data_IF_915356829625
#
_entry.id   IF_915356829625
#
_cell.length_a   1.000
_cell.length_b   1.000
_cell.length_c   1.000
_cell.angle_alpha   90.00
_cell.angle_beta   90.00
_cell.angle_gamma   90.00
#
_symmetry.space_group_name_H-M   'P 1'
#
loop_
_entity.id
_entity.type
_entity.pdbx_description
1 polymer ?
#
# COMPACT_ATOMS: atom_id res chain seq x y z
N UNK A 1 4.47 -3.86 23.93
CA UNK A 1 3.88 -2.87 22.74
C UNK A 1 2.68 -4.38 21.66
N UNK A 2 1.53 -3.51 21.94
CA UNK A 2 0.32 -4.43 21.16
C UNK A 2 0.75 -4.24 19.59
N UNK A 3 0.24 -5.61 19.10
CA UNK A 3 0.05 -5.52 17.55
C UNK A 3 -1.20 -4.81 17.18
N UNK A 4 -0.79 -3.89 16.09
CA UNK A 4 -2.47 -3.67 15.26
C UNK A 4 -2.77 -5.10 14.30
N UNK A 5 -2.21 -5.63 13.80
CA UNK A 5 -2.06 -6.52 13.19
C UNK A 5 -1.07 -7.79 13.08
N UNK A 6 -2.00 -8.91 12.91
CA UNK A 6 -1.28 -10.18 13.07
C UNK A 6 -1.87 -10.97 12.10
N UNK A 7 -0.54 -11.75 11.37
CA UNK A 7 -1.36 -12.83 10.72
C UNK A 7 -0.77 -14.03 11.18
N UNK A 8 -1.39 -15.27 11.18
CA UNK A 8 -0.68 -16.51 11.49
C UNK A 8 -1.25 -17.38 10.72
N UNK A 9 -0.04 -18.33 9.98
CA UNK A 9 0.14 -19.24 8.85
C UNK A 9 -0.99 -18.65 7.48
N UNK A 10 -1.26 -17.78 7.74
CA UNK A 10 -1.52 -16.68 6.71
C UNK A 10 -1.58 -17.45 5.05
N UNK A 11 -2.67 -18.10 5.07
CA UNK A 11 -2.64 -18.85 3.37
C UNK A 11 -3.39 -18.88 2.30
N UNK A 12 -3.17 -18.69 1.16
CA UNK A 12 -3.54 -18.22 0.37
C UNK A 12 -3.52 -19.01 -1.22
N UNK A 13 -4.46 -19.63 -1.55
CA UNK A 13 -4.43 -20.69 -2.77
C UNK A 13 -4.96 -20.65 -4.16
N UNK A 14 -4.66 -20.80 -4.89
CA UNK A 14 -5.38 -20.91 -6.35
C UNK A 14 -5.40 -21.58 -7.06
N UNK A 15 -6.12 -22.67 -7.68
CA UNK A 15 -5.98 -24.06 -8.61
C UNK A 15 -4.87 -24.61 -8.40
N UNK A 16 -4.43 -24.70 -6.40
CA UNK A 16 -3.77 -25.62 -6.25
C UNK A 16 -2.25 -25.31 -6.20
N UNK A 17 -2.57 -23.39 -6.38
CA UNK A 17 -0.56 -22.80 -6.12
C UNK A 17 -1.19 -21.86 -4.76
N UNK A 18 -0.47 -22.46 -4.10
CA UNK A 18 -0.30 -21.16 -2.96
C UNK A 18 0.49 -19.68 -3.42
N UNK A 19 -0.53 -19.09 -3.72
CA UNK A 19 0.27 -17.01 -3.65
C UNK A 19 0.46 -17.01 -2.21
N UNK A 20 -0.01 -17.72 -1.29
CA UNK A 20 0.39 -16.79 0.13
C UNK A 20 0.67 -18.71 0.88
N UNK A 21 1.79 -19.03 1.38
CA UNK A 21 2.45 -20.18 1.94
C UNK A 21 2.62 -19.97 3.45
N UNK A 22 1.75 -19.96 4.09
CA UNK A 22 1.83 -19.52 6.06
C UNK A 22 2.50 -18.76 5.98
N UNK A 23 2.12 -17.64 6.10
CA UNK A 23 2.58 -16.03 5.88
C UNK A 23 2.47 -15.77 7.70
N UNK A 24 3.64 -15.75 8.42
CA UNK A 24 3.42 -14.61 9.74
C UNK A 24 3.93 -13.78 9.74
N UNK A 25 3.27 -12.55 10.22
CA UNK A 25 3.53 -11.45 10.39
C UNK A 25 2.73 -10.63 11.32
N UNK A 26 3.70 -9.28 11.99
CA UNK A 26 3.00 -8.81 12.74
C UNK A 26 3.38 -6.78 12.28
N UNK A 27 2.41 -6.32 12.42
CA UNK A 27 2.36 -4.67 12.58
C UNK A 27 2.37 -3.89 14.11
N UNK A 28 3.27 -4.03 14.79
CA UNK A 28 3.48 -3.32 15.99
C UNK A 28 2.70 -1.68 16.16
N UNK A 29 1.52 -1.29 16.89
CA UNK A 29 1.27 -0.24 16.87
C UNK A 29 2.03 1.41 16.73
N UNK A 30 1.79 2.01 16.01
CA UNK A 30 2.49 3.16 16.02
C UNK A 30 4.04 2.80 15.15
N UNK A 31 4.15 2.20 14.55
CA UNK A 31 5.14 1.31 13.83
C UNK A 31 4.87 1.22 12.39
N UNK A 32 6.30 1.72 11.31
CA UNK A 32 6.31 1.70 10.28
C UNK A 32 6.35 0.18 9.50
N UNK A 33 6.07 -0.95 9.16
CA UNK A 33 6.69 -2.06 8.55
C UNK A 33 6.13 -2.17 7.12
N UNK A 34 7.47 -2.52 6.99
CA UNK A 34 7.35 -2.83 5.06
C UNK A 34 7.10 -3.91 4.57
N UNK A 35 6.67 -4.55 3.63
CA UNK A 35 6.59 -5.92 2.96
C UNK A 35 7.42 -5.56 1.01
N UNK A 36 8.31 -6.18 1.14
CA UNK A 36 9.13 -6.43 -0.12
C UNK A 36 9.06 -8.10 -0.30
N UNK A 37 9.80 -7.49 -1.81
CA UNK A 37 10.03 -8.64 -2.48
C UNK A 37 9.91 -8.61 -3.49
N UNK A 38 10.36 -9.95 -4.57
CA UNK A 38 10.11 -10.00 -6.34
C UNK A 38 8.51 -9.89 -6.86
N UNK A 39 8.97 -9.37 -8.39
CA UNK A 39 7.56 -9.29 -8.65
C UNK A 39 6.84 -10.62 -9.17
N UNK A 40 5.71 -10.78 -8.71
CA UNK A 40 4.41 -12.63 -8.23
C UNK A 40 4.93 -12.77 -6.86
N UNK A 41 5.76 -11.95 -6.07
CA UNK A 41 5.88 -12.67 -4.77
C UNK A 41 5.27 -13.00 -3.93
N UNK A 42 3.89 -12.66 -4.42
CA UNK A 42 2.65 -12.59 -3.15
C UNK A 42 2.11 -11.66 -2.45
N UNK A 43 2.62 -10.04 -2.68
CA UNK A 43 2.86 -9.01 -1.85
C UNK A 43 0.94 -8.46 -2.34
N UNK A 44 0.73 -8.75 -3.29
CA UNK A 44 -0.40 -8.29 -3.79
C UNK A 44 -1.49 -8.87 -3.25
N UNK A 45 -1.45 -10.21 -3.34
CA UNK A 45 -2.36 -11.53 -2.54
C UNK A 45 -2.39 -11.48 -1.45
N UNK A 46 -1.35 -11.01 -0.79
CA UNK A 46 -1.20 -11.07 0.68
C UNK A 46 -2.09 -9.56 1.21
N UNK A 47 -2.24 -8.45 0.90
CA UNK A 47 -2.79 -7.16 1.17
C UNK A 47 -3.65 -7.80 0.25
N UNK A 48 -4.53 -8.06 -0.09
CA UNK A 48 -5.72 -8.46 -0.94
C UNK A 48 -6.24 -9.54 0.22
N UNK A 49 -6.10 -10.71 1.17
CA UNK A 49 -6.45 -11.52 1.81
C UNK A 49 -6.57 -10.36 3.09
N UNK A 50 -5.82 -9.58 3.62
CA UNK A 50 -5.79 -9.16 4.60
C UNK A 50 -7.00 -7.49 4.61
N UNK A 51 -7.30 -7.56 3.64
CA UNK A 51 -8.07 -6.62 3.25
C UNK A 51 -9.69 -7.17 2.64
N UNK A 52 -9.78 -8.24 2.72
CA UNK A 52 -11.01 -8.91 2.56
C UNK A 52 -11.35 -9.19 0.95
N UNK A 53 -10.49 -8.90 0.03
CA UNK A 53 -11.22 -8.73 -1.60
C UNK A 53 -10.61 -9.96 -2.11
N UNK A 54 -9.61 -11.10 -1.18
CA UNK A 54 -9.29 -12.88 -1.76
C UNK A 54 -9.69 -13.26 -0.35
N UNK A 55 -10.44 -14.57 -0.02
CA UNK A 55 -10.38 -15.05 0.30
C UNK A 55 -9.23 -16.24 1.46
N UNK A 56 -8.87 -16.27 2.38
CA UNK A 56 -7.84 -17.16 3.07
C UNK A 56 -8.24 -18.17 2.80
N UNK A 57 -7.01 -19.18 2.49
CA UNK A 57 -7.27 -20.98 2.54
C UNK A 57 -7.25 -21.12 3.61
N UNK A 58 -6.48 -20.61 4.65
CA UNK A 58 -5.95 -21.19 6.19
C UNK A 58 -5.43 -20.36 6.95
N UNK A 59 -5.08 -20.46 7.72
CA UNK A 59 -4.55 -19.49 8.92
C UNK A 59 -5.60 -18.02 9.45
N UNK A 60 -5.29 -17.30 10.27
CA UNK A 60 -5.51 -16.77 10.91
C UNK A 60 -5.30 -15.31 10.54
N UNK A 61 -5.92 -13.94 10.31
CA UNK A 61 -5.75 -11.95 10.47
C UNK A 61 -6.66 -11.99 11.53
N UNK A 62 -5.70 -10.78 12.35
CA UNK A 62 -6.22 -10.51 13.45
C UNK A 62 -6.20 -8.82 13.52
N UNK A 63 -6.91 -7.74 13.34
CA UNK A 63 -6.75 -6.38 13.38
C UNK A 63 -7.31 -6.10 14.92
N UNK A 64 -6.84 -5.31 15.31
CA UNK A 64 -6.92 -4.39 16.73
C UNK A 64 -7.26 -5.89 18.21
N UNK A 65 -6.88 -6.31 18.01
CA UNK A 65 -7.14 -7.71 18.66
C UNK A 65 -8.73 -8.21 18.04
N UNK A 66 -8.80 -8.31 16.76
CA UNK A 66 -10.39 -8.74 16.69
C UNK A 66 -10.26 -9.83 15.34
N UNK A 67 -10.78 -10.98 15.17
CA UNK A 67 -10.65 -11.66 13.97
C UNK A 67 -11.04 -11.27 12.89
N UNK A 68 -10.74 -10.93 12.01
CA UNK A 68 -11.24 -10.27 10.68
C UNK A 68 -11.49 -11.19 9.42
N UNK A 69 -10.68 -12.45 9.31
CA UNK A 69 -11.11 -13.57 8.59
C UNK A 69 -12.97 -13.47 7.64
N UNK A 70 -13.96 -13.23 8.82
CA UNK A 70 -15.18 -13.02 8.10
C UNK A 70 -15.66 -12.00 7.53
N UNK A 71 -14.95 -10.85 8.24
CA UNK A 71 -15.46 -9.28 7.81
C UNK A 71 -15.21 -9.16 6.48
N UNK A 72 -16.10 -8.74 6.09
CA UNK A 72 -16.18 -7.86 4.33
C UNK A 72 -15.54 -6.81 4.41
N UNK A 73 -14.90 -6.45 3.21
CA UNK A 73 -13.78 -5.00 3.00
C UNK A 73 -14.28 -3.81 3.58
N UNK A 74 -15.40 -3.81 3.20
CA UNK A 74 -15.82 -2.52 4.23
C UNK A 74 -16.10 -2.17 5.46
N UNK A 75 -16.13 -3.51 6.15
CA UNK A 75 -16.43 -4.07 7.39
C UNK A 75 -15.20 -3.63 8.11
N UNK A 76 -13.92 -4.01 7.17
CA UNK A 76 -12.65 -4.22 7.89
C UNK A 76 -12.42 -2.57 7.90
N UNK A 77 -12.47 -1.65 6.53
CA UNK A 77 -12.46 -0.53 6.28
C UNK A 77 -13.05 0.49 7.38
N UNK A 78 -14.23 0.16 7.70
CA UNK A 78 -14.67 0.71 9.10
C UNK A 78 -14.36 1.17 10.19
N UNK A 79 -13.42 -0.25 10.58
CA UNK A 79 -12.90 -0.80 11.79
C UNK A 79 -11.48 0.00 11.84
N UNK A 80 -11.22 1.02 10.66
CA UNK A 80 -10.25 1.37 10.69
C UNK A 80 -8.72 0.64 9.76
N UNK A 81 -8.87 -0.36 9.31
CA UNK A 81 -8.03 -1.02 8.37
C UNK A 81 -8.26 -0.13 6.86
N UNK A 82 -7.66 0.85 6.67
CA UNK A 82 -7.77 1.77 5.25
C UNK A 82 -6.78 1.27 4.35
N UNK A 83 -7.20 0.97 3.26
CA UNK A 83 -5.84 0.44 2.00
C UNK A 83 -5.98 2.14 1.03
N UNK A 84 -4.55 2.39 0.57
CA UNK A 84 -4.64 3.08 -1.06
C UNK A 84 -4.21 2.26 -1.81
N UNK A 85 -5.00 2.31 -2.80
CA UNK A 85 -4.96 1.45 -4.40
C UNK A 85 -3.96 2.17 -5.25
N UNK A 86 -3.21 1.06 -5.65
CA UNK A 86 -2.37 1.37 -7.03
C UNK A 86 -2.65 2.69 -8.09
N UNK A 87 -4.38 2.33 -8.61
CA UNK A 87 -4.80 3.03 -9.43
C UNK A 87 -5.31 4.39 -8.68
N UNK A 88 -4.70 5.83 -9.03
CA UNK A 88 -5.09 6.93 -8.19
C UNK A 88 -6.74 7.19 -8.84
N UNK A 89 -7.45 6.73 -8.44
CA UNK A 89 -9.12 6.76 -8.11
C UNK A 89 -9.35 8.36 -7.48
N UNK A 90 -8.81 9.30 -7.82
CA UNK A 90 -9.77 10.45 -7.32
C UNK A 90 -10.55 10.72 -8.78
N UNK A 91 -11.48 11.03 -7.86
CA UNK A 91 -13.02 12.14 -8.41
C UNK A 91 -11.91 13.31 -9.14
N UNK A 92 -12.46 13.40 -10.81
CA UNK A 92 -11.59 14.11 -11.42
C UNK A 92 -12.67 15.48 -11.47
N UNK A 93 -13.71 15.39 -11.44
CA UNK A 93 -14.57 16.49 -10.89
C UNK A 93 -14.86 17.11 -9.38
N UNK A 94 -13.98 16.87 -8.45
CA UNK A 94 -14.11 17.53 -7.77
C UNK A 94 -12.65 17.70 -7.04
N UNK A 95 -12.25 19.13 -6.34
CA UNK A 95 -11.25 19.76 -5.85
C UNK A 95 -10.14 18.59 -4.88
N UNK A 96 -9.36 18.73 -4.95
CA UNK A 96 -8.58 18.07 -3.55
C UNK A 96 -9.04 17.87 -2.25
N UNK A 97 -9.08 18.81 -1.73
CA UNK A 97 -10.19 19.22 -0.54
C UNK A 97 -11.61 18.14 -0.68
N UNK A 98 -12.53 18.20 -1.44
CA UNK A 98 -13.65 17.72 -1.89
C UNK A 98 -13.30 16.15 -1.71
N UNK A 99 -12.28 16.11 -2.82
CA UNK A 99 -11.79 14.52 -2.54
C UNK A 99 -11.31 13.52 -1.02
N UNK A 100 -10.89 14.70 -0.03
CA UNK A 100 -10.76 14.02 1.00
C UNK A 100 -12.29 13.98 2.12
N UNK A 101 -12.94 15.11 1.66
CA UNK A 101 -14.39 14.97 2.19
C UNK A 101 -14.77 13.50 2.27
N UNK A 102 -15.18 13.41 0.67
CA UNK A 102 -15.68 11.77 0.08
C UNK A 102 -15.65 11.17 1.33
N UNK A 103 -13.56 11.20 1.53
CA UNK A 103 -13.22 9.81 2.63
C UNK A 103 -13.62 9.56 3.92
N UNK A 104 -13.54 11.29 4.52
CA UNK A 104 -13.82 11.61 5.95
C UNK A 104 -14.81 11.28 6.51
N UNK A 105 -16.25 11.27 5.05
CA UNK A 105 -17.61 11.27 5.84
C UNK A 105 -17.86 9.69 5.99
N UNK A 106 -18.35 9.15 7.53
CA UNK A 106 -18.76 7.93 7.85
C UNK A 106 -20.56 7.77 6.88
N UNK A 107 -20.26 6.99 5.63
CA UNK A 107 -21.39 6.90 5.11
C UNK A 107 -22.56 5.98 5.87
N UNK A 108 -22.69 5.78 7.14
CA UNK A 108 -23.20 4.60 7.89
C UNK A 108 -25.10 5.01 7.41
N UNK A 109 -25.87 4.62 7.11
CA UNK A 109 -27.08 4.91 6.46
C UNK A 109 -27.76 5.49 7.38
N UNK A 110 -27.50 5.40 8.71
CA UNK A 110 -28.33 5.81 9.76
C UNK A 110 -27.58 7.49 10.61
N UNK A 111 -26.44 7.64 9.73
CA UNK A 111 -25.71 8.80 10.03
C UNK A 111 -26.77 9.72 9.36
N UNK A 112 -27.31 9.70 8.00
CA UNK A 112 -28.43 10.98 7.28
C UNK A 112 -29.31 10.99 8.39
N UNK A 113 -30.01 9.72 9.17
CA UNK A 113 -30.98 10.32 10.08
C UNK A 113 -30.73 10.92 11.61
N UNK A 114 -29.28 10.91 11.93
CA UNK A 114 -29.02 11.26 13.06
C UNK A 114 -28.10 13.18 12.38
N UNK A 115 -27.77 13.52 11.43
CA UNK A 115 -27.45 14.60 11.21
C UNK A 115 -28.55 15.59 10.71
N UNK A 116 -29.88 14.90 9.90
CA UNK A 116 -31.15 14.97 10.50
C UNK A 116 -31.49 16.27 11.64
N UNK A 117 -30.91 15.23 12.74
CA UNK A 117 -31.68 15.47 14.01
C UNK A 117 -31.25 16.12 14.56
N UNK A 118 -29.33 16.20 14.33
CA UNK A 118 -28.32 16.24 14.94
C UNK A 118 -27.41 16.96 14.24
N UNK A 119 -27.37 18.25 14.34
CA UNK A 119 -26.08 19.84 14.78
C UNK A 119 -24.48 19.10 13.93
N UNK A 120 -23.84 20.07 14.16
CA UNK A 120 -22.34 20.40 13.33
C UNK A 120 -21.14 20.06 13.42
N UNK A 121 -21.39 19.25 14.88
CA UNK A 121 -19.98 18.83 15.59
C UNK A 121 -19.12 17.53 14.93
N UNK A 122 -19.61 16.96 13.81
CA UNK A 122 -19.12 16.14 12.96
C UNK A 122 -18.58 16.66 11.73
N UNK A 123 -19.24 17.68 11.33
CA UNK A 123 -18.72 18.37 10.46
C UNK A 123 -17.39 18.88 10.58
N UNK A 124 -17.24 19.45 11.64
CA UNK A 124 -15.66 20.38 12.30
C UNK A 124 -14.32 19.40 12.47
N UNK A 125 -15.16 17.94 13.45
CA UNK A 125 -14.03 17.07 13.23
C UNK A 125 -13.56 16.35 11.89
N UNK A 126 -14.74 16.11 11.36
CA UNK A 126 -14.06 15.53 9.61
C UNK A 126 -13.03 16.67 8.90
N UNK A 127 -13.68 18.30 9.33
CA UNK A 127 -12.80 19.19 8.80
C UNK A 127 -11.23 19.61 8.94
N UNK A 128 -10.94 19.49 10.61
CA UNK A 128 -9.70 19.75 11.09
C UNK A 128 -9.02 17.81 10.49
N UNK A 129 -10.08 16.95 10.80
CA UNK A 129 -9.07 15.72 9.97
C UNK A 129 -8.25 15.71 8.87
N UNK A 130 -9.08 16.46 7.81
CA UNK A 130 -8.90 17.11 6.39
C UNK A 130 -7.53 17.74 6.12
N UNK A 131 -7.71 18.84 7.13
CA UNK A 131 -6.59 20.20 7.00
C UNK A 131 -5.75 19.85 7.45
N UNK A 132 -5.97 17.99 8.51
CA UNK A 132 -4.47 18.06 8.97
C UNK A 132 -3.95 16.86 7.94
N UNK A 133 -5.13 16.09 7.11
CA UNK A 133 -4.56 14.90 6.17
C UNK A 133 -3.64 16.22 4.64
N UNK A 134 -4.39 17.33 4.37
CA UNK A 134 -3.91 18.56 3.54
C UNK A 134 -2.36 18.95 4.41
N UNK A 135 -2.16 19.52 5.38
CA UNK A 135 -0.59 19.88 5.99
C UNK A 135 0.20 18.98 5.89
N UNK A 136 -0.24 17.45 6.45
CA UNK A 136 1.32 16.19 7.10
C UNK A 136 1.57 15.72 5.57
N UNK A 137 0.78 15.95 4.45
CA UNK A 137 1.22 15.57 2.35
C UNK A 137 1.32 17.03 2.21
N UNK A 138 1.28 17.95 2.49
CA UNK A 138 2.12 18.95 1.69
C UNK A 138 1.11 19.91 0.48
N UNK A 139 -0.13 19.77 0.83
CA UNK A 139 -1.28 19.65 -0.08
C UNK A 139 -2.61 21.51 -0.03
N UNK A 140 -1.84 21.86 1.12
CA UNK A 140 -2.25 23.16 1.54
C UNK A 140 -2.68 23.98 0.54
N UNK A 141 -1.59 24.00 -0.58
CA UNK A 141 -1.38 25.34 -1.58
C UNK A 141 -2.25 25.10 -3.14
N UNK A 142 -2.65 23.67 -3.06
CA UNK A 142 -3.63 23.07 -3.99
C UNK A 142 -4.83 22.31 -3.23
N UNK A 143 -5.34 22.58 -2.35
CA UNK A 143 -6.51 22.05 -1.81
C UNK A 143 -8.08 22.22 -2.63
N UNK A 144 -8.48 23.64 -3.50
CA UNK A 144 -9.06 23.88 -4.41
C UNK A 144 -8.68 23.72 -5.98
N UNK A 145 -7.59 22.86 -6.20
CA UNK A 145 -7.02 22.62 -7.38
C UNK A 145 -7.96 21.44 -7.70
N UNK A 146 -8.39 20.95 -8.91
CA UNK A 146 -8.54 19.78 -9.23
C UNK A 146 -7.43 19.21 -9.62
N UNK A 147 -7.82 17.46 -9.56
CA UNK A 147 -6.91 16.56 -9.80
C UNK A 147 -5.99 16.76 -11.51
N UNK A 148 -6.82 17.24 -12.29
CA UNK A 148 -7.11 17.25 -13.60
C UNK A 148 -5.67 18.62 -13.91
N UNK A 149 -5.35 18.99 -12.56
CA UNK A 149 -4.24 20.28 -12.69
C UNK A 149 -3.03 19.70 -12.03
N UNK A 150 -3.04 18.73 -11.29
CA UNK A 150 -1.81 18.39 -10.74
C UNK A 150 -0.53 17.66 -11.22
N UNK A 151 0.11 17.49 -11.12
CA UNK A 151 1.63 16.84 -11.26
C UNK A 151 1.06 14.98 -11.21
N UNK A 152 1.81 14.32 -11.43
CA UNK A 152 1.39 12.70 -11.27
C UNK A 152 2.00 12.48 -9.70
N UNK A 153 3.28 13.19 -9.63
CA UNK A 153 3.33 12.76 -8.25
C UNK A 153 2.51 13.47 -6.72
N UNK A 154 1.94 14.61 -7.41
CA UNK A 154 0.97 15.11 -6.10
C UNK A 154 0.06 14.56 -6.31
N UNK A 155 -0.59 14.25 -7.64
CA UNK A 155 -2.04 12.97 -7.22
C UNK A 155 -1.90 11.82 -6.58
N UNK A 156 -0.76 11.20 -6.64
CA UNK A 156 0.10 9.95 -5.05
C UNK A 156 -0.44 10.77 -4.05
N UNK A 157 -0.12 12.08 -4.02
CA UNK A 157 0.06 12.39 -2.27
C UNK A 157 -1.50 13.13 -1.51
N UNK A 158 -2.12 13.15 -3.07
CA UNK A 158 -4.05 13.21 -2.74
C UNK A 158 -4.46 12.07 -2.91
N UNK A 159 -4.12 11.31 -3.20
CA UNK A 159 -4.52 9.41 -3.16
C UNK A 159 -3.76 9.26 -1.59
N UNK A 160 -3.11 9.07 -0.83
CA UNK A 160 -2.31 9.18 0.60
C UNK A 160 -3.14 9.87 1.55
N UNK A 161 -3.43 11.52 1.19
CA UNK A 161 -3.98 11.84 1.79
C UNK A 161 -5.76 11.71 2.61
N UNK A 162 -6.48 10.99 1.32
CA UNK A 162 -7.58 10.77 0.61
C UNK A 162 -7.87 9.37 2.00
N UNK A 163 -6.68 8.73 1.94
CA UNK A 163 -6.65 7.53 3.06
C UNK A 163 -6.44 8.22 4.45
N UNK A 164 -5.47 9.20 4.87
CA UNK A 164 -5.70 9.47 6.26
C UNK A 164 -7.38 10.46 6.34
N UNK A 165 -7.49 10.82 5.60
CA UNK A 165 -8.54 11.75 5.73
C UNK A 165 -10.11 11.03 6.47
N UNK A 166 -10.30 9.39 6.42
CA UNK A 166 -10.72 8.07 6.98
C UNK A 166 -9.95 7.63 8.56
N UNK A 167 -9.27 8.72 8.81
CA UNK A 167 -9.14 8.68 10.66
C UNK A 167 -8.37 7.13 10.56
N UNK A 168 -7.69 6.62 9.94
CA UNK A 168 -7.11 4.88 9.91
C UNK A 168 -6.54 4.55 11.10
N UNK A 169 -6.65 3.32 12.23
CA UNK A 169 -5.40 3.00 12.66
C UNK A 169 -4.41 2.20 12.35
N UNK A 170 -4.45 1.81 10.95
CA UNK A 170 -3.50 1.25 10.26
C UNK A 170 -3.64 1.21 8.77
N UNK A 171 -3.01 2.24 8.18
CA UNK A 171 -2.85 2.46 6.53
C UNK A 171 -2.11 1.53 5.97
N UNK A 172 -2.77 0.90 5.24
CA UNK A 172 -2.07 0.26 4.12
C UNK A 172 -1.65 0.93 2.94
N UNK A 173 -0.36 0.87 2.47
CA UNK A 173 0.12 1.91 1.44
C UNK A 173 0.71 1.18 -0.29
N UNK A 174 -0.22 0.77 -1.00
CA UNK A 174 0.08 -0.53 -1.81
C UNK A 174 1.18 0.29 -2.98
N UNK A 175 2.51 0.23 -3.20
CA UNK A 175 3.25 0.90 -4.07
C UNK A 175 2.80 2.26 -4.66
N UNK A 176 2.75 3.22 -3.31
CA UNK A 176 2.73 4.75 -3.28
C UNK A 176 3.69 5.41 -4.22
N UNK A 177 5.10 4.55 -4.32
CA UNK A 177 5.92 5.51 -4.90
C UNK A 177 6.30 5.06 -6.43
N UNK A 178 5.02 3.93 -6.73
CA UNK A 178 5.00 3.29 -8.03
C UNK A 178 4.53 4.60 -9.53
N UNK A 179 5.85 5.02 -10.26
CA UNK A 179 5.63 6.26 -11.31
C UNK A 179 5.90 7.43 -10.79
N UNK A 180 6.61 7.03 -9.55
CA UNK A 180 7.37 8.39 -9.43
C UNK A 180 8.73 8.56 -9.55
N UNK A 181 9.60 9.49 -9.70
CA UNK A 181 10.52 9.78 -9.98
C UNK A 181 11.47 10.22 -8.82
N UNK A 182 13.08 10.02 -8.34
CA UNK A 182 13.88 9.92 -7.00
C UNK A 182 13.61 10.58 -6.52
N UNK A 183 13.41 11.92 -6.65
CA UNK A 183 13.22 13.51 -6.15
C UNK A 183 11.51 13.23 -5.18
N UNK A 184 10.20 12.83 -6.47
CA UNK A 184 9.17 12.48 -6.28
C UNK A 184 8.86 11.57 -5.16
N UNK A 185 9.50 10.38 -4.94
CA UNK A 185 9.50 9.69 -3.73
C UNK A 185 9.93 9.99 -2.92
N UNK A 186 11.71 10.75 -2.83
CA UNK A 186 12.01 11.43 -1.38
C UNK A 186 11.45 12.12 -0.74
N UNK A 187 10.60 13.34 -1.62
CA UNK A 187 9.35 13.87 -1.03
C UNK A 187 8.10 12.77 -0.45
N UNK A 188 7.59 11.92 -1.03
CA UNK A 188 6.96 11.11 -0.27
C UNK A 188 7.66 10.59 0.76
N UNK A 189 8.68 10.03 0.92
CA UNK A 189 9.71 9.58 2.35
C UNK A 189 9.20 10.44 3.21
N UNK A 190 9.43 11.97 3.07
CA UNK A 190 9.40 12.57 4.03
C UNK A 190 8.18 12.93 4.83
N UNK A 191 7.07 12.96 3.82
CA UNK A 191 5.63 13.24 4.42
C UNK A 191 5.23 11.88 4.89
N UNK A 192 5.42 10.35 4.71
CA UNK A 192 5.45 9.57 5.19
C UNK A 192 6.25 9.12 6.86
N UNK A 193 7.49 9.86 6.45
CA UNK A 193 7.99 9.86 8.10
C UNK A 193 7.65 10.56 9.03
N UNK A 194 6.10 11.86 8.47
CA UNK A 194 5.97 12.89 9.47
C UNK A 194 4.68 11.90 10.22
N UNK A 195 4.29 10.56 9.78
CA UNK A 195 3.15 9.48 10.20
C UNK A 195 3.47 9.47 11.58
N UNK A 196 5.06 8.84 11.56
CA UNK A 196 5.32 8.35 12.90
C UNK A 196 5.09 9.46 14.13
N UNK A 197 4.96 10.46 13.74
CA UNK A 197 4.78 11.81 14.81
C UNK A 197 3.48 11.42 15.69
N UNK A 198 2.80 11.16 14.81
CA UNK A 198 1.15 11.30 15.08
C UNK A 198 1.18 9.61 15.90
N UNK A 199 1.74 8.84 15.98
CA UNK A 199 1.32 7.51 16.63
C UNK A 199 0.85 6.64 15.41
N UNK A 200 0.65 6.70 13.98
CA UNK A 200 0.44 6.17 13.07
C UNK A 200 1.13 4.80 13.10
N UNK A 201 -0.10 3.76 13.00
CA UNK A 201 0.74 2.58 12.25
C UNK A 201 0.68 2.67 10.72
N UNK A 202 1.48 2.04 10.24
CA UNK A 202 1.90 1.93 8.66
C UNK A 202 2.24 0.71 8.22
N UNK A 203 1.62 0.08 7.10
CA UNK A 203 2.36 -0.99 6.40
C UNK A 203 2.02 -0.90 4.86
N UNK A 204 3.91 -0.80 4.56
CA UNK A 204 3.76 0.01 3.51
C UNK A 204 4.23 -1.38 2.37
N UNK A 205 3.43 -1.60 1.27
CA UNK A 205 4.25 -2.73 0.22
C UNK A 205 4.80 -1.80 -0.95
N UNK A 206 6.27 -1.99 -1.08
CA UNK A 206 6.35 -1.13 -2.27
C UNK A 206 7.70 -1.62 -2.94
N UNK A 207 7.79 -1.50 -4.31
CA UNK A 207 9.44 -2.46 -4.68
C UNK A 207 10.83 -1.11 -5.27
N UNK A 208 9.97 -0.14 -4.42
CA UNK A 208 11.67 0.91 -4.37
C UNK A 208 12.16 0.64 -2.73
N UNK A 209 13.38 -0.35 -2.85
CA UNK A 209 14.20 -0.19 -1.84
C UNK A 209 14.37 0.79 -1.10
N UNK A 210 15.17 1.83 -1.99
CA UNK A 210 15.15 3.35 -1.47
C UNK A 210 14.21 4.11 -0.06
N UNK A 211 13.05 3.68 -0.82
CA UNK A 211 12.03 4.35 -0.34
C UNK A 211 11.46 3.73 1.27
N UNK A 212 11.63 2.47 1.21
CA UNK A 212 10.82 0.90 2.47
C UNK A 212 12.15 1.45 3.21
N UNK A 213 13.77 1.32 2.84
CA UNK A 213 14.81 1.01 4.04
C UNK A 213 14.70 2.38 4.52
N UNK A 214 14.42 3.48 3.79
CA UNK A 214 14.47 4.93 4.57
C UNK A 214 13.64 5.41 5.28
N UNK A 215 11.71 5.10 5.57
CA UNK A 215 10.80 5.17 6.03
C UNK A 215 10.37 3.47 6.73
N UNK A 216 10.58 2.59 6.83
CA UNK A 216 10.23 1.60 7.82
C UNK A 216 10.98 1.42 9.07
N UNK A 217 10.51 0.60 10.05
CA UNK A 217 11.20 0.40 11.64
C UNK A 217 11.45 -0.83 11.30
N UNK A 218 10.71 -1.90 10.33
CA UNK A 218 11.07 -3.21 10.32
C UNK A 218 9.87 -3.46 9.21
N UNK A 219 10.60 -4.75 8.17
CA UNK A 219 10.56 -4.87 7.09
C UNK A 219 10.93 -6.70 6.79
N UNK A 220 9.32 -6.88 6.20
CA UNK A 220 9.37 -8.25 5.92
C UNK A 220 9.64 -8.70 4.36
N UNK A 221 10.59 -9.68 3.69
CA UNK A 221 10.38 -10.22 2.65
C UNK A 221 9.91 -11.30 2.19
N UNK A 222 8.56 -11.16 1.24
CA UNK A 222 8.27 -11.96 0.54
C UNK A 222 8.75 -12.60 -0.63
N UNK A 223 8.95 -14.03 -0.93
CA UNK A 223 9.50 -14.50 -2.32
C UNK A 223 8.70 -15.91 -2.38
N UNK A 224 7.88 -16.25 -3.48
CA UNK A 224 7.14 -17.45 -3.81
C UNK A 224 6.09 -17.56 -2.44
N UNK A 225 5.18 -16.53 -2.15
CA UNK A 225 4.31 -16.84 -1.08
C UNK A 225 5.30 -16.86 0.18
N UNK A 226 6.18 -16.81 0.61
CA UNK A 226 6.70 -17.34 1.76
C UNK A 226 7.39 -15.94 2.51
N UNK A 227 7.45 -16.03 3.56
CA UNK A 227 8.72 -14.88 3.90
C UNK A 227 10.10 -15.68 4.39
N UNK A 228 10.97 -14.93 3.74
CA UNK A 228 12.23 -15.51 3.34
C UNK A 228 13.46 -14.81 4.39
N UNK A 229 12.98 -13.83 4.56
CA UNK A 229 13.80 -12.74 5.70
C UNK A 229 12.97 -11.94 6.31
N UNK A 230 12.98 -11.25 7.35
CA UNK A 230 12.34 -9.66 8.15
C UNK A 230 13.72 -9.35 9.29
N UNK A 231 13.58 -8.38 9.23
CA UNK A 231 14.49 -7.41 10.35
C UNK A 231 14.66 -5.27 10.09
N UNK A 232 15.10 -5.27 10.69
CA UNK A 232 16.06 -3.52 10.82
C UNK A 232 16.16 -3.62 9.08
N UNK A 233 15.65 -2.21 8.91
CA UNK A 233 15.99 -1.73 7.30
C UNK A 233 18.00 -2.69 7.34
N UNK A 234 18.67 -2.08 7.95
CA UNK A 234 20.09 -2.24 8.15
C UNK A 234 20.30 -3.32 7.70
N UNK A 235 19.64 -5.04 8.56
CA UNK A 235 19.66 -6.40 8.69
C UNK A 235 19.09 -6.64 6.97
N UNK A 236 18.48 -6.55 6.61
CA UNK A 236 17.67 -6.32 5.35
C UNK A 236 18.79 -5.91 4.67
N UNK A 237 19.66 -5.13 4.15
CA UNK A 237 20.41 -4.39 3.25
C UNK A 237 21.70 -5.58 2.87
N UNK A 238 21.84 -5.87 4.19
CA UNK A 238 23.42 -7.21 4.43
C UNK A 238 22.73 -8.29 4.12
N UNK A 239 21.50 -8.67 4.05
CA UNK A 239 20.87 -10.28 4.05
C UNK A 239 21.20 -10.36 2.69
N UNK A 240 22.52 -11.86 2.52
CA UNK A 240 22.47 -12.24 1.19
C UNK A 240 21.42 -12.98 0.63
N UNK A 241 20.44 -13.65 1.42
CA UNK A 241 19.11 -14.13 0.98
C UNK A 241 18.53 -13.36 0.08
N UNK A 242 17.85 -11.82 0.96
CA UNK A 242 17.45 -10.62 -0.07
C UNK A 242 18.61 -10.03 -1.45
N UNK A 243 20.03 -9.96 -1.52
CA UNK A 243 20.04 -9.67 -2.66
C UNK A 243 19.87 -10.67 -3.39
N UNK A 244 20.25 -12.18 -2.95
CA UNK A 244 20.08 -13.21 -3.88
C UNK A 244 18.26 -13.25 -4.70
N UNK A 245 17.36 -12.95 -3.33
CA UNK A 245 16.15 -12.75 -3.94
C UNK A 245 15.76 -12.01 -5.50
N UNK A 246 16.70 -10.67 -5.11
CA UNK A 246 16.48 -9.66 -6.26
C UNK A 246 17.54 -9.64 -7.55
N UNK A 247 18.53 -10.05 -7.26
CA UNK A 247 19.12 -10.49 -8.14
C UNK A 247 18.90 -11.72 -9.15
N UNK A 248 18.30 -12.66 -8.93
CA UNK A 248 17.39 -13.59 -9.38
C UNK A 248 16.69 -13.00 -10.89
N UNK A 249 15.49 -11.82 -10.28
CA UNK A 249 14.77 -11.30 -11.26
C UNK A 249 15.78 -10.39 -12.42
N UNK A 250 16.76 -9.90 -12.48
CA UNK A 250 17.47 -8.67 -13.33
C UNK A 250 18.15 -9.81 -13.78
N UNK A 251 18.90 -11.30 -13.77
CA UNK A 251 19.34 -11.95 -14.51
C UNK A 251 17.90 -12.59 -15.09
N UNK A 252 17.07 -13.12 -15.28
CA UNK A 252 15.56 -13.21 -15.63
C UNK A 252 15.49 -12.09 -16.68
N UNK A 253 15.05 -10.62 -16.54
CA UNK A 253 15.10 -9.97 -17.27
C UNK A 253 15.82 -9.69 -18.48
N UNK A 254 17.00 -9.91 -18.37
CA UNK A 254 18.58 -9.62 -19.13
C UNK A 254 18.42 -11.28 -20.15
N UNK A 255 18.31 -11.72 -19.42
CA UNK A 255 18.04 -13.12 -20.41
C UNK A 255 16.70 -12.74 -21.35
N UNK A 256 15.35 -12.74 -20.61
CA UNK A 256 14.37 -12.26 -21.68
C UNK A 256 14.60 -11.12 -22.82
N UNK A 257 15.33 -10.45 -22.73
CA UNK A 257 15.86 -9.19 -23.45
C UNK A 257 16.73 -9.97 -24.44
N UNK A 258 17.34 -10.51 -23.85
CA UNK A 258 18.52 -11.18 -25.08
C UNK A 258 18.17 -12.02 -26.29
N UNK A 259 17.18 -12.82 -25.60
CA UNK A 259 16.24 -13.80 -26.67
C UNK A 259 15.35 -13.28 -27.36
N UNK A 260 14.76 -11.92 -26.83
CA UNK A 260 13.88 -11.23 -27.91
C UNK A 260 14.52 -10.83 -29.02
N UNK A 261 15.73 -10.14 -28.78
CA UNK A 261 17.19 -10.12 -29.68
C UNK A 261 17.38 -10.69 -30.84
N UNK A 262 17.73 -12.17 -30.26
CA UNK A 262 17.87 -12.89 -31.48
C UNK A 262 17.30 -13.95 -32.16
N UNK A 263 15.80 -13.67 -31.44
CA UNK A 263 14.58 -14.26 -32.38
C UNK A 263 14.17 -13.00 -33.79
N UNK A 264 14.95 -11.40 -33.18
CA UNK A 264 14.33 -10.58 -34.22
C UNK A 264 15.92 -10.76 -35.37
N UNK A 265 16.82 -10.98 -34.58
CA UNK A 265 18.02 -10.95 -35.56
C UNK A 265 17.89 -12.25 -36.96
N UNK A 266 17.37 -13.21 -36.38
CA UNK A 266 17.22 -14.41 -37.17
C UNK A 266 15.66 -14.40 -38.37
N UNK A 267 15.04 -13.63 -37.93
CA UNK A 267 13.94 -13.25 -38.87
C UNK A 267 13.81 -12.37 -40.36
N UNK A 268 14.83 -11.76 -39.86
CA UNK A 268 15.82 -10.87 -41.03
C UNK A 268 16.47 -11.36 -42.36
N UNK A 269 16.66 -12.55 -41.81
CA UNK A 269 17.64 -13.45 -42.93
C UNK A 269 17.10 -14.40 -43.59
N UNK A 270 15.26 -14.92 -43.81
CA UNK A 270 15.02 -15.63 -44.42
C UNK A 270 14.22 -14.94 -46.00
N UNK A 271 14.54 -13.90 -46.41
CA UNK A 271 13.51 -12.97 -47.11
C UNK A 271 14.59 -12.43 -48.58
N UNK A 272 15.80 -13.02 -48.92
CA UNK A 272 16.53 -12.89 -50.13
C UNK A 272 16.86 -14.51 -50.71
N UNK A 273 15.97 -14.99 -51.68
CA UNK A 273 16.82 -16.21 -52.81
C UNK A 273 14.95 -16.55 -53.34
N UNK A 274 14.82 -15.74 -54.12
CA UNK A 274 13.62 -16.29 -55.05
C UNK A 274 12.62 -15.32 -56.32
#
# INVERSE_FOLDING_TARGET
MSNILETSGLTVTFGGLNACDKVDLTVPEGKFVGLIGPNGAGKTTFIDAITGYVPTSAGTAVFNGEDIGELKPHERAQNGLVRTFQSLELFEDLSVKDNLLVAGYDTRWYSFLLDMLYMPRKDKEVEEQIDWALEIMGLNDVADAMPSDLSHGRRKLVGVARALAASPKLILLDEPAAGLDTAESQILGGHLREFLDHDMSVFLIDHDMGLVLSVCDYIYVLDFGKIIAEGTPQEIRESDTVKKAYLGEEAGEIQFQAGERMTSLQGDQGGQDG
#
